data_IF_491602668210
#
_entry.id   IF_491602668210
#
_cell.length_a   1.000
_cell.length_b   1.000
_cell.length_c   1.000
_cell.angle_alpha   90.00
_cell.angle_beta   90.00
_cell.angle_gamma   90.00
#
_symmetry.space_group_name_H-M   'P 1'
#
loop_
_entity.id
_entity.type
_entity.pdbx_description
1 polymer ?
#
# COMPACT_ATOMS: atom_id res chain seq x y z
N UNK A 1 5.78 1.31 13.01
CA UNK A 1 6.70 1.61 12.08
C UNK A 1 7.31 3.17 12.19
N UNK A 2 8.67 3.10 11.95
CA UNK A 2 9.10 4.55 11.59
C UNK A 2 9.22 5.24 10.78
N UNK A 3 9.73 6.28 10.58
CA UNK A 3 9.97 7.14 8.90
C UNK A 3 11.77 7.68 9.98
N UNK A 4 13.33 7.18 9.48
CA UNK A 4 14.17 7.81 9.85
C UNK A 4 14.99 8.49 9.25
N UNK A 5 15.76 9.73 9.30
CA UNK A 5 16.77 10.15 9.12
C UNK A 5 17.69 9.87 8.53
N UNK A 6 17.54 9.96 6.91
CA UNK A 6 19.02 8.98 6.41
C UNK A 6 20.29 8.96 6.87
N UNK A 7 21.05 10.43 6.93
CA UNK A 7 22.14 10.80 7.56
C UNK A 7 22.65 10.51 8.63
N UNK A 8 21.47 10.76 10.07
CA UNK A 8 21.74 10.76 11.52
C UNK A 8 21.02 9.38 12.14
N UNK A 9 20.42 8.78 11.43
CA UNK A 9 19.81 7.58 11.39
C UNK A 9 18.56 7.97 12.92
N UNK A 10 18.20 9.42 13.23
CA UNK A 10 17.11 9.53 13.80
C UNK A 10 15.70 9.38 13.89
N UNK A 11 14.78 8.80 14.30
CA UNK A 11 13.52 8.70 14.14
C UNK A 11 12.64 10.40 13.86
N UNK A 12 12.24 10.59 12.59
CA UNK A 12 11.63 11.03 11.99
C UNK A 12 10.09 11.65 12.64
N UNK A 13 9.45 10.65 13.23
CA UNK A 13 8.44 10.02 13.32
C UNK A 13 8.13 8.46 13.44
N UNK A 14 7.14 8.06 14.65
CA UNK A 14 6.54 6.89 14.45
C UNK A 14 5.68 6.53 14.19
N UNK A 15 4.90 5.22 13.61
CA UNK A 15 3.92 5.01 13.46
C UNK A 15 3.52 3.50 14.51
N UNK A 16 1.91 3.62 15.40
CA UNK A 16 1.85 2.40 15.64
C UNK A 16 0.66 1.94 14.86
N UNK A 17 1.46 0.57 14.02
CA UNK A 17 0.37 -0.07 13.71
C UNK A 17 -0.60 -0.96 14.16
N UNK A 18 -2.10 -1.15 13.35
CA UNK A 18 -3.20 -1.67 14.18
C UNK A 18 -3.06 -3.36 14.50
N UNK A 19 -1.85 -3.52 13.69
CA UNK A 19 -1.70 -5.05 13.61
C UNK A 19 -0.14 -5.51 12.95
N UNK A 20 -0.16 -6.73 12.32
CA UNK A 20 0.81 -7.20 11.77
C UNK A 20 1.18 -6.38 10.18
N UNK A 21 2.80 -6.06 10.20
CA UNK A 21 2.38 -5.15 8.44
C UNK A 21 2.87 -6.12 7.85
N UNK A 22 2.79 -6.69 6.58
CA UNK A 22 2.99 -7.07 5.53
C UNK A 22 3.78 -6.41 4.52
N UNK A 23 3.23 -6.08 3.57
CA UNK A 23 4.41 -5.23 2.63
C UNK A 23 4.33 -3.55 2.54
N UNK A 24 5.34 -2.71 2.25
CA UNK A 24 5.27 -1.64 2.41
C UNK A 24 6.12 -0.96 0.83
N UNK A 25 5.21 0.03 0.30
CA UNK A 25 5.81 1.09 -0.77
C UNK A 25 5.57 2.38 -0.48
N UNK A 26 7.52 3.35 -0.46
CA UNK A 26 6.92 4.70 -0.85
C UNK A 26 7.21 5.10 -1.97
N UNK A 27 6.23 5.73 -2.31
CA UNK A 27 5.86 6.55 -3.39
C UNK A 27 6.29 8.13 -3.34
N UNK A 28 7.18 8.34 -3.89
CA UNK A 28 7.98 9.51 -3.53
C UNK A 28 7.02 10.41 -4.29
N UNK A 29 6.14 10.87 -5.61
CA UNK A 29 5.83 11.41 -6.39
C UNK A 29 4.83 12.99 -5.15
N UNK A 30 3.89 11.99 -3.92
CA UNK A 30 3.07 12.35 -3.53
C UNK A 30 3.12 12.56 -1.79
N UNK A 31 4.69 12.49 -1.62
CA UNK A 31 4.85 12.50 -0.41
C UNK A 31 4.05 10.84 0.52
N UNK A 32 3.70 10.47 0.17
CA UNK A 32 2.95 9.20 0.37
C UNK A 32 3.75 7.94 1.23
N UNK A 33 3.58 7.35 1.85
CA UNK A 33 4.14 5.84 2.58
C UNK A 33 2.71 4.72 2.49
N UNK A 34 2.82 3.80 2.02
CA UNK A 34 2.09 2.69 2.01
C UNK A 34 2.47 1.38 2.73
N UNK A 35 1.25 0.97 3.42
CA UNK A 35 1.51 -0.34 3.73
C UNK A 35 0.50 -1.21 3.84
N UNK A 36 -0.01 -2.62 4.13
CA UNK A 36 -0.26 -3.35 4.68
C UNK A 36 -0.67 -3.67 6.12
N UNK A 37 -1.58 -3.90 6.58
CA UNK A 37 -1.99 -4.20 8.05
C UNK A 37 -3.22 -4.81 8.01
N UNK A 38 -3.47 -6.03 8.87
CA UNK A 38 -4.70 -7.06 8.86
C UNK A 38 -5.35 -7.28 7.43
N UNK A 39 -6.27 -6.44 7.06
CA UNK A 39 -6.93 -6.83 6.30
C UNK A 39 -6.78 -5.19 5.01
N UNK A 40 -6.11 -4.47 5.46
CA UNK A 40 -6.53 -3.25 4.96
C UNK A 40 -5.03 -2.45 4.17
N UNK A 41 -4.77 -1.91 3.16
CA UNK A 41 -3.90 -0.85 2.66
C UNK A 41 -4.25 0.43 3.35
N UNK A 42 -3.03 1.04 3.92
CA UNK A 42 -2.93 2.72 4.61
C UNK A 42 -2.13 3.30 4.21
N UNK A 43 -2.60 4.20 3.93
CA UNK A 43 -1.64 5.88 3.44
C UNK A 43 -1.39 6.43 4.36
N UNK A 44 -0.02 6.68 4.28
CA UNK A 44 0.26 7.89 5.47
C UNK A 44 0.87 8.88 5.19
N UNK A 45 1.26 10.06 5.43
CA UNK A 45 2.05 11.53 4.68
C UNK A 45 3.24 10.97 5.62
N UNK A 46 4.10 11.01 4.56
CA UNK A 46 5.39 10.82 4.81
C UNK A 46 6.40 12.27 5.52
N UNK A 47 5.30 13.45 5.88
CA UNK A 47 5.86 14.43 6.80
C UNK A 47 5.57 14.20 8.18
N UNK A 48 4.15 13.46 8.35
CA UNK A 48 4.03 13.47 9.80
C UNK A 48 3.73 11.96 10.19
N UNK A 49 3.51 11.39 9.73
CA UNK A 49 3.35 9.69 9.68
C UNK A 49 1.86 9.92 10.20
N UNK A 50 1.06 10.53 9.85
CA UNK A 50 -0.40 10.73 9.65
C UNK A 50 -1.27 9.83 8.92
N UNK A 51 -2.44 8.83 9.34
CA UNK A 51 -3.06 8.39 8.04
C UNK A 51 -3.67 9.15 7.19
N UNK A 52 -3.58 9.52 6.17
CA UNK A 52 -4.43 9.95 5.29
C UNK A 52 -5.84 9.01 4.91
N UNK A 53 -5.78 8.13 4.25
CA UNK A 53 -6.63 7.07 3.91
C UNK A 53 -6.45 5.37 4.25
N UNK A 54 -7.36 4.14 4.35
CA UNK A 54 -7.11 3.51 4.45
C UNK A 54 -8.47 2.63 3.19
N UNK A 55 -7.51 1.23 2.75
CA UNK A 55 -8.50 0.44 1.83
C UNK A 55 -9.12 -0.19 2.38
N UNK A 56 -9.89 -1.19 2.58
CA UNK A 56 -10.25 -2.65 3.02
C UNK A 56 -10.26 -3.24 1.34
N UNK A 57 -9.16 -4.48 1.69
CA UNK A 57 -9.22 -5.36 0.23
C UNK A 57 -9.85 -6.73 0.26
N UNK A 58 -9.95 -6.34 2.16
CA UNK A 58 -10.56 -7.85 2.36
C UNK A 58 -9.92 -9.01 1.93
N UNK A 59 -8.44 -8.91 1.57
CA UNK A 59 -6.97 -9.94 2.00
C UNK A 59 -6.36 -9.61 2.91
N UNK A 60 -6.64 -10.74 3.49
CA UNK A 60 -5.39 -10.70 4.60
C UNK A 60 -4.19 -10.81 4.23
N UNK A 61 -3.36 -9.84 4.98
CA UNK A 61 -1.72 -9.43 4.91
C UNK A 61 -1.11 -10.63 4.70
N UNK A 62 -1.30 -11.82 5.10
CA UNK A 62 0.04 -13.33 4.86
C UNK A 62 -0.98 -13.62 3.23
N UNK A 63 -1.79 -13.29 2.94
CA UNK A 63 -2.07 -13.79 1.29
C UNK A 63 -1.21 -13.28 0.05
N UNK A 64 0.07 -13.26 0.78
CA UNK A 64 1.11 -12.65 -0.39
C UNK A 64 0.64 -11.75 -0.81
N UNK A 65 0.41 -10.11 -0.52
CA UNK A 65 0.30 -8.91 -1.14
C UNK A 65 1.32 -8.17 -1.66
N UNK A 66 1.15 -7.56 -2.39
CA UNK A 66 1.70 -6.67 -3.35
C UNK A 66 1.28 -5.06 -3.54
N UNK A 67 2.29 -4.26 -3.48
CA UNK A 67 2.32 -2.60 -3.55
C UNK A 67 2.86 -2.52 -4.61
N UNK A 68 2.38 -2.13 -5.72
CA UNK A 68 2.78 -0.90 -7.03
C UNK A 68 2.48 0.29 -7.21
N UNK A 69 3.69 1.33 -7.34
CA UNK A 69 3.13 2.66 -7.05
C UNK A 69 3.51 3.54 -8.57
N UNK A 70 3.57 2.90 -9.58
CA UNK A 70 4.04 3.63 -10.70
C UNK A 70 4.38 5.43 -10.74
N UNK A 71 5.57 5.80 -11.19
CA UNK A 71 5.66 7.13 -11.43
C UNK A 71 4.83 7.34 -12.25
N UNK A 72 4.04 8.99 -12.23
CA UNK A 72 3.06 9.57 -12.73
C UNK A 72 1.82 9.05 -13.49
N UNK A 73 1.05 8.19 -12.22
CA UNK A 73 0.16 7.33 -12.28
C UNK A 73 -0.70 8.24 -11.51
N UNK A 74 -2.07 8.14 -11.68
CA UNK A 74 -2.86 8.60 -10.01
C UNK A 74 -3.09 7.35 -9.19
N UNK A 75 -3.37 6.27 -10.23
CA UNK A 75 -3.17 4.92 -9.20
C UNK A 75 -2.16 4.09 -9.05
N UNK A 76 -2.23 3.83 -7.54
CA UNK A 76 -1.44 2.25 -6.76
C UNK A 76 -2.44 1.36 -6.99
N UNK A 77 -1.91 0.37 -7.07
CA UNK A 77 -2.18 -1.35 -7.09
C UNK A 77 -1.78 -1.89 -6.08
N UNK A 78 -2.57 -2.61 -6.04
CA UNK A 78 -2.80 -3.50 -5.09
C UNK A 78 -3.04 -4.97 -5.57
N UNK A 79 -2.28 -6.06 -5.21
CA UNK A 79 -2.57 -7.56 -6.02
C UNK A 79 -2.32 -8.58 -4.89
N UNK A 80 -2.88 -9.75 -5.09
CA UNK A 80 -2.71 -10.79 -3.95
C UNK A 80 -1.90 -12.06 -4.76
N UNK A 81 -0.61 -12.77 -4.24
CA UNK A 81 -0.30 -13.59 -5.18
C UNK A 81 -1.03 -15.15 -4.60
N UNK A 82 -2.08 -14.69 -4.20
CA UNK A 82 -3.22 -16.60 -3.71
C UNK A 82 -3.88 -17.25 -5.39
N UNK A 83 -4.39 -18.37 -4.82
CA UNK A 83 -4.97 -18.76 -6.14
C UNK A 83 -5.94 -18.07 -6.25
N UNK A 84 -6.67 -17.39 -4.98
CA UNK A 84 -8.06 -16.72 -5.66
C UNK A 84 -7.08 -14.91 -6.10
N UNK A 85 -6.53 -14.82 -6.91
CA UNK A 85 -5.97 -13.69 -7.05
C UNK A 85 -6.72 -12.26 -6.99
N UNK A 86 -6.21 -11.62 -6.20
CA UNK A 86 -7.10 -10.62 -6.19
C UNK A 86 -6.38 -8.95 -6.88
N UNK A 87 -7.10 -8.20 -7.56
CA UNK A 87 -5.97 -7.06 -8.32
C UNK A 87 -7.01 -5.98 -7.81
N UNK A 88 -6.40 -4.75 -7.45
CA UNK A 88 -7.20 -3.53 -6.94
C UNK A 88 -6.33 -2.13 -7.79
N UNK A 89 -7.06 -1.68 -8.52
CA UNK A 89 -6.80 -0.27 -8.85
C UNK A 89 -7.38 1.00 -7.60
N UNK A 90 -6.26 1.51 -6.99
CA UNK A 90 -6.76 2.56 -5.97
C UNK A 90 -6.41 3.97 -5.93
N UNK A 91 -6.88 4.74 -6.28
CA UNK A 91 -6.64 6.41 -6.33
C UNK A 91 -5.52 6.72 -5.21
N UNK A 92 -4.32 7.24 -5.73
CA UNK A 92 -2.94 7.38 -4.82
C UNK A 92 -4.24 8.42 -3.69
N UNK A 93 -4.67 9.82 -4.63
CA UNK A 93 -4.98 10.97 -3.48
C UNK A 93 -5.93 10.38 -2.30
N UNK A 94 -7.00 9.68 -2.69
CA UNK A 94 -8.23 9.16 -1.54
C UNK A 94 -8.48 7.79 -1.29
N UNK A 95 -7.52 6.80 -1.71
CA UNK A 95 -8.10 5.64 -1.54
C UNK A 95 -9.46 5.00 -1.47
N UNK A 96 -10.25 5.75 -2.90
CA UNK A 96 -11.09 5.02 -3.61
C UNK A 96 -10.77 3.92 -4.74
N UNK A 97 -11.23 3.00 -4.60
CA UNK A 97 -11.29 2.14 -5.53
C UNK A 97 -11.88 2.61 -7.11
N UNK A 98 -10.96 2.19 -8.21
CA UNK A 98 -11.12 2.89 -9.46
C UNK A 98 -11.51 1.63 -10.14
N UNK A 99 -11.30 0.80 -10.15
CA UNK A 99 -11.74 -1.13 -10.44
C UNK A 99 -10.79 -2.31 -9.52
N UNK A 100 -11.25 -3.10 -10.09
CA UNK A 100 -11.03 -3.97 -9.36
C UNK A 100 -11.13 -5.19 -10.46
N UNK A 101 -10.07 -6.53 -9.88
CA UNK A 101 -10.47 -7.59 -11.06
C UNK A 101 -10.06 -8.67 -9.69
N UNK A 102 -10.46 -10.04 -10.65
CA UNK A 102 -10.46 -11.76 -9.72
C UNK A 102 -10.16 -12.40 -10.59
N UNK A 103 -9.55 -13.28 -10.09
CA UNK A 103 -9.47 -14.73 -11.16
C UNK A 103 -8.89 -15.95 -10.34
N UNK A 104 -8.75 -16.94 -10.36
CA UNK A 104 -9.19 -18.48 -10.29
C UNK A 104 -7.91 -18.82 -10.24
N UNK A 105 -6.73 -18.11 -10.34
CA UNK A 105 -5.36 -18.02 -10.23
C UNK A 105 -4.36 -17.16 -9.87
N UNK A 106 -3.34 -16.68 -10.12
CA UNK A 106 -2.25 -16.15 -10.04
C UNK A 106 -2.33 -14.78 -10.56
N UNK A 107 -2.23 -13.34 -10.54
CA UNK A 107 -2.51 -12.47 -11.04
C UNK A 107 -1.45 -11.71 -11.68
N UNK A 108 -0.84 -10.95 -12.61
CA UNK A 108 0.06 -10.19 -12.75
C UNK A 108 -0.40 -9.22 -13.78
N UNK A 109 0.35 -8.09 -13.79
CA UNK A 109 -0.03 -7.22 -14.43
C UNK A 109 1.08 -6.37 -15.00
N UNK A 110 0.68 -5.47 -15.92
CA UNK A 110 1.86 -5.01 -16.81
C UNK A 110 1.58 -3.66 -16.25
N UNK A 111 2.67 -2.74 -15.83
CA UNK A 111 2.56 -1.94 -15.34
C UNK A 111 3.52 -0.49 -16.23
N UNK A 112 3.59 -1.04 -17.58
CA UNK A 112 4.07 0.06 -18.53
C UNK A 112 3.14 1.58 -18.54
#
# INVERSE_FOLDING_TARGET
MALVNKTTGKDIWSFQSPGYIGIYAQCNEEARLYFTSQNKLYALNSADGKTLWSFDSGQPVDSGLNISCPPNYDSLYLSSFNVNGKFFSIEKATGKRRWDYSADGYVSFLGK
#
